data_IF_545633645253
#
_entry.id   IF_545633645253
#
_cell.length_a   1.000
_cell.length_b   1.000
_cell.length_c   1.000
_cell.angle_alpha   90.00
_cell.angle_beta   90.00
_cell.angle_gamma   90.00
#
_symmetry.space_group_name_H-M   'P 1'
#
loop_
_entity.id
_entity.type
_entity.pdbx_description
1 polymer ?
#
# COMPACT_ATOMS: atom_id res chain seq x y z
N UNK A 1 -48.63 -4.99 36.26
CA UNK A 1 -47.74 -5.16 34.77
C UNK A 1 -47.13 -4.31 33.91
N UNK A 2 -45.80 -4.88 34.01
CA UNK A 2 -44.93 -4.05 33.10
C UNK A 2 -44.70 -4.18 31.75
N UNK A 3 -44.63 -3.36 30.31
CA UNK A 3 -44.88 -3.76 29.34
C UNK A 3 -43.42 -4.37 28.70
N UNK A 4 -43.39 -5.77 28.36
CA UNK A 4 -42.16 -6.19 27.45
C UNK A 4 -41.68 -5.67 26.44
N UNK A 5 -40.89 -5.08 26.59
CA UNK A 5 -40.04 -4.13 25.58
C UNK A 5 -39.29 -5.10 24.77
N UNK A 6 -40.15 -6.29 23.83
CA UNK A 6 -39.92 -6.83 22.53
C UNK A 6 -38.87 -5.72 21.94
N UNK A 7 -37.91 -5.74 22.05
CA UNK A 7 -37.06 -4.53 21.09
C UNK A 7 -36.39 -5.85 20.38
N UNK A 8 -37.02 -6.55 19.29
CA UNK A 8 -36.05 -7.39 18.56
C UNK A 8 -35.08 -6.67 17.89
N UNK A 9 -34.01 -5.09 18.25
CA UNK A 9 -33.02 -4.79 17.62
C UNK A 9 -31.99 -6.00 17.50
N UNK A 10 -31.66 -6.08 16.17
CA UNK A 10 -30.51 -6.67 15.50
C UNK A 10 -29.55 -5.89 16.43
N UNK A 11 -29.00 -6.69 16.85
CA UNK A 11 -27.50 -5.84 17.52
C UNK A 11 -27.11 -5.48 15.80
N UNK A 12 -26.39 -4.04 16.05
CA UNK A 12 -25.49 -3.51 14.98
C UNK A 12 -25.99 -3.00 13.82
N UNK A 13 -28.09 -3.16 13.55
CA UNK A 13 -28.70 -2.75 12.28
C UNK A 13 -28.29 -1.95 11.95
N UNK A 14 -28.43 -0.91 12.98
CA UNK A 14 -28.19 0.72 12.78
C UNK A 14 -26.97 0.99 12.21
N UNK A 15 -25.81 1.06 12.71
CA UNK A 15 -24.40 0.80 12.53
C UNK A 15 -24.22 0.11 11.03
N UNK A 16 -24.57 -0.43 10.65
CA UNK A 16 -24.76 -1.50 9.01
C UNK A 16 -25.20 -0.68 8.11
N UNK A 17 -26.35 -0.04 8.31
CA UNK A 17 -27.40 0.83 7.99
C UNK A 17 -26.50 2.59 7.67
N UNK A 18 -26.28 2.78 8.57
CA UNK A 18 -25.02 4.18 8.48
C UNK A 18 -24.25 3.75 7.70
N UNK A 19 -23.16 2.65 7.83
CA UNK A 19 -21.88 2.29 7.18
C UNK A 19 -22.92 2.42 5.63
N UNK A 20 -23.52 1.93 5.49
CA UNK A 20 -23.77 1.16 4.30
C UNK A 20 -24.23 2.51 3.21
N UNK A 21 -24.87 3.06 4.15
CA UNK A 21 -25.57 4.66 3.40
C UNK A 21 -24.35 5.95 3.05
N UNK A 22 -23.21 5.79 4.02
CA UNK A 22 -22.03 6.39 3.73
C UNK A 22 -21.73 5.90 2.88
N UNK A 23 -21.21 4.33 2.46
CA UNK A 23 -20.30 3.82 1.28
C UNK A 23 -21.52 3.77 0.50
N UNK A 24 -22.56 3.87 0.18
CA UNK A 24 -23.61 4.57 -1.07
C UNK A 24 -23.22 5.89 -1.60
N UNK A 25 -22.91 6.55 -0.79
CA UNK A 25 -22.80 7.89 -1.26
C UNK A 25 -20.94 8.23 -1.37
N UNK A 26 -20.10 7.74 -0.38
CA UNK A 26 -18.93 8.24 -0.61
C UNK A 26 -17.82 7.49 -1.69
N UNK A 27 -18.71 6.15 -2.26
CA UNK A 27 -17.70 5.55 -2.90
C UNK A 27 -18.27 6.19 -4.37
N UNK A 28 -19.23 6.93 -4.84
CA UNK A 28 -19.35 7.13 -6.28
C UNK A 28 -18.98 8.83 -5.95
N UNK A 29 -18.64 9.19 -4.85
CA UNK A 29 -17.97 10.49 -4.56
C UNK A 29 -16.58 10.94 -4.84
N UNK A 30 -16.11 10.27 -4.39
CA UNK A 30 -14.72 9.51 -4.14
C UNK A 30 -14.01 9.64 -5.67
N UNK A 31 -14.54 8.52 -6.37
CA UNK A 31 -14.16 8.17 -7.65
C UNK A 31 -14.66 9.15 -8.53
N UNK A 32 -15.14 10.14 -8.67
CA UNK A 32 -15.61 11.32 -9.19
C UNK A 32 -14.28 12.63 -8.68
N UNK A 33 -13.82 12.49 -7.41
CA UNK A 33 -13.12 13.65 -7.00
C UNK A 33 -11.72 13.40 -7.26
N UNK A 34 -11.18 11.96 -7.95
CA UNK A 34 -10.12 11.03 -7.86
C UNK A 34 -9.43 10.67 -6.63
N UNK A 35 -9.97 10.91 -5.46
CA UNK A 35 -9.88 10.66 -4.31
C UNK A 35 -9.34 9.42 -3.60
N UNK A 36 -8.37 8.86 -2.45
CA UNK A 36 -8.62 7.29 -2.31
C UNK A 36 -9.56 7.25 -1.37
N UNK A 37 -9.99 5.95 -1.71
CA UNK A 37 -11.30 5.59 -0.93
C UNK A 37 -11.00 5.20 0.52
N UNK A 38 -9.89 4.75 0.69
CA UNK A 38 -9.20 4.45 1.96
C UNK A 38 -9.29 5.86 2.64
N UNK A 39 -8.66 6.82 2.56
CA UNK A 39 -8.93 8.29 3.17
C UNK A 39 -9.75 8.70 2.95
N UNK A 40 -11.17 8.98 2.32
CA UNK A 40 -12.75 9.03 2.69
C UNK A 40 -13.03 8.33 3.49
N UNK A 41 -12.81 6.96 3.41
CA UNK A 41 -13.50 6.45 4.81
C UNK A 41 -12.79 6.78 6.21
N UNK A 42 -11.98 6.86 6.24
CA UNK A 42 -10.75 7.49 7.43
C UNK A 42 -11.46 8.53 7.90
N UNK A 43 -11.63 9.62 7.06
CA UNK A 43 -12.17 11.08 7.10
C UNK A 43 -13.90 11.15 7.96
N UNK A 44 -14.54 10.09 6.61
CA UNK A 44 -15.88 9.77 7.58
C UNK A 44 -15.75 9.16 8.51
N UNK A 45 -15.13 7.84 9.17
CA UNK A 45 -15.25 7.90 10.13
C UNK A 45 -14.56 8.68 11.39
N UNK A 46 -14.31 9.66 11.57
CA UNK A 46 -13.58 10.53 12.08
C UNK A 46 -14.52 11.44 12.27
N UNK A 47 -15.66 11.77 11.08
CA UNK A 47 -16.13 12.74 11.54
C UNK A 47 -17.51 12.58 11.94
N UNK A 48 -17.91 11.09 11.65
CA UNK A 48 -19.24 10.55 12.50
C UNK A 48 -18.98 9.73 13.51
N UNK A 49 -17.91 9.46 14.11
CA UNK A 49 -17.44 8.66 14.97
C UNK A 49 -17.42 9.07 16.91
N UNK A 50 -17.49 9.36 17.60
CA UNK A 50 -17.43 9.50 18.88
C UNK A 50 -16.77 10.92 19.23
N UNK A 51 -15.27 11.04 18.52
CA UNK A 51 -14.71 12.03 18.87
C UNK A 51 -15.19 13.65 17.87
N UNK A 52 -15.93 12.91 17.24
CA UNK A 52 -16.13 13.83 15.81
C UNK A 52 -17.51 14.24 16.72
N UNK A 53 -18.93 14.09 15.33
CA UNK A 53 -19.97 14.20 15.21
C UNK A 53 -20.54 13.86 16.92
N UNK A 54 -20.41 12.59 16.91
CA UNK A 54 -20.44 12.22 18.47
C UNK A 54 -20.57 12.55 19.65
N UNK A 55 -19.63 13.57 19.66
CA UNK A 55 -19.33 14.68 20.87
C UNK A 55 -19.92 16.00 21.27
N UNK A 56 -20.76 16.40 19.45
CA UNK A 56 -21.16 17.70 19.17
C UNK A 56 -22.63 17.74 19.22
N UNK A 57 -23.38 16.24 19.54
CA UNK A 57 -24.64 15.90 19.07
C UNK A 57 -25.08 15.51 20.78
N UNK A 58 -26.40 16.65 21.01
CA UNK A 58 -27.04 16.21 22.18
C UNK A 58 -27.61 14.62 22.47
N UNK A 59 -27.85 14.40 23.25
CA UNK A 59 -28.32 12.87 23.82
C UNK A 59 -29.70 13.06 23.35
N UNK A 60 -30.50 14.01 23.26
CA UNK A 60 -31.95 14.00 22.01
C UNK A 60 -31.62 14.51 21.12
N UNK A 61 -31.11 14.49 20.36
CA UNK A 61 -30.65 15.31 18.43
C UNK A 61 -31.35 14.13 17.96
N UNK A 62 -32.13 13.73 16.65
CA UNK A 62 -32.29 13.49 15.66
C UNK A 62 -30.98 12.98 15.29
N UNK A 63 -30.05 13.62 15.02
CA UNK A 63 -28.94 13.69 14.37
C UNK A 63 -28.00 12.26 15.30
N UNK A 64 -28.07 12.12 16.05
CA UNK A 64 -27.50 10.86 16.84
C UNK A 64 -27.96 9.60 16.04
N UNK A 65 -29.10 9.15 15.37
CA UNK A 65 -28.97 8.37 14.64
C UNK A 65 -28.49 8.44 13.29
N UNK A 66 -27.52 8.99 13.16
CA UNK A 66 -26.51 8.80 12.13
C UNK A 66 -25.15 8.95 12.86
N UNK A 67 -25.25 8.68 14.07
CA UNK A 67 -23.37 8.88 14.66
C UNK A 67 -23.32 7.28 15.02
N UNK A 68 -22.51 6.49 14.86
CA UNK A 68 -21.92 5.92 15.24
C UNK A 68 -21.28 5.82 17.07
N UNK A 69 -22.20 5.13 17.83
CA UNK A 69 -21.68 5.22 19.16
C UNK A 69 -21.10 3.71 19.30
N UNK A 70 -21.54 2.84 19.20
CA UNK A 70 -21.03 1.30 19.57
C UNK A 70 -19.90 0.90 18.53
N UNK A 71 -18.54 1.69 19.35
CA UNK A 71 -17.19 1.40 18.58
C UNK A 71 -17.08 -0.01 18.49
N UNK A 72 -17.18 -0.29 19.67
CA UNK A 72 -17.03 -2.22 20.21
C UNK A 72 -17.63 -3.03 19.29
N UNK A 73 -18.53 -2.81 19.01
CA UNK A 73 -19.57 -3.85 17.37
C UNK A 73 -19.19 -3.66 16.49
N UNK A 74 -18.81 -1.99 15.99
CA UNK A 74 -18.36 -1.90 14.49
C UNK A 74 -16.63 -2.48 14.32
N UNK A 75 -15.94 -2.02 15.46
CA UNK A 75 -14.86 -2.96 15.30
C UNK A 75 -15.05 -4.34 15.12
N UNK A 76 -15.51 -5.33 15.65
CA UNK A 76 -15.61 -6.46 15.55
C UNK A 76 -16.24 -7.00 13.88
N UNK A 77 -16.92 -6.38 13.18
CA UNK A 77 -17.22 -6.51 11.99
C UNK A 77 -16.19 -5.90 10.97
N UNK A 78 -15.11 -4.54 11.54
CA UNK A 78 -14.44 -4.20 10.95
C UNK A 78 -13.30 -4.88 10.68
N UNK A 79 -13.01 -5.95 11.61
CA UNK A 79 -11.61 -7.00 11.46
C UNK A 79 -11.92 -7.98 10.46
N UNK A 80 -13.19 -8.35 9.77
CA UNK A 80 -13.35 -8.87 8.61
C UNK A 80 -12.66 -7.68 7.21
N UNK A 81 -12.97 -6.56 7.58
CA UNK A 81 -12.15 -5.62 6.35
C UNK A 81 -10.89 -5.49 6.66
N UNK A 82 -10.19 -6.40 7.66
CA UNK A 82 -8.50 -6.64 7.63
C UNK A 82 -8.04 -8.07 6.98
N UNK A 83 -9.08 -8.58 7.12
CA UNK A 83 -9.20 -10.07 6.83
C UNK A 83 -9.35 -10.17 4.90
N UNK A 84 -9.70 -9.46 4.74
CA UNK A 84 -10.29 -9.17 3.32
C UNK A 84 -9.09 -8.62 2.60
N UNK A 85 -8.41 -7.17 3.25
CA UNK A 85 -7.33 -6.68 2.96
C UNK A 85 -6.10 -7.32 2.58
N UNK A 86 -5.71 -8.09 3.46
CA UNK A 86 -4.96 -9.45 3.85
C UNK A 86 -4.83 -10.10 2.64
N UNK A 87 -5.93 -11.05 2.78
CA UNK A 87 -6.62 -12.04 1.59
C UNK A 87 -5.88 -11.64 0.21
N UNK A 88 -6.96 -10.19 -0.26
CA UNK A 88 -6.42 -9.55 -1.34
C UNK A 88 -4.73 -9.23 -1.50
N UNK A 89 -3.90 -8.71 -0.80
CA UNK A 89 -2.56 -8.47 -0.74
C UNK A 89 -2.09 -9.96 -0.90
N UNK A 90 -2.36 -11.12 -0.13
CA UNK A 90 -1.45 -12.35 -0.31
C UNK A 90 -2.00 -12.81 -2.15
N UNK A 91 -3.39 -12.58 -2.44
CA UNK A 91 -3.55 -12.83 -3.69
C UNK A 91 -3.26 -11.96 -4.83
N UNK A 92 -3.03 -10.80 -4.72
CA UNK A 92 -1.52 -10.18 -5.68
C UNK A 92 -0.59 -10.28 -5.57
N UNK A 93 0.15 -10.51 -4.86
CA UNK A 93 1.52 -11.91 -4.52
C UNK A 93 2.09 -12.85 -5.56
N UNK A 94 2.80 -12.58 -6.57
CA UNK A 94 2.91 -13.47 -7.61
C UNK A 94 4.54 -13.66 -6.96
N UNK A 95 4.76 -15.48 -7.19
CA UNK A 95 6.64 -15.68 -7.05
C UNK A 95 7.36 -15.30 -8.46
N UNK A 96 6.32 -15.26 -9.44
CA UNK A 96 6.99 -14.77 -11.04
C UNK A 96 7.37 -13.24 -11.22
N UNK A 97 6.43 -12.11 -10.04
CA UNK A 97 6.70 -11.12 -10.25
C UNK A 97 8.38 -11.00 -8.85
N UNK A 98 8.52 -11.53 -8.05
CA UNK A 98 8.95 -11.16 -6.77
C UNK A 98 10.67 -12.06 -7.27
N UNK A 99 10.12 -12.76 -8.33
CA UNK A 99 11.62 -13.40 -8.93
C UNK A 99 12.08 -12.32 -10.14
N UNK A 100 11.35 -11.97 -10.85
CA UNK A 100 11.81 -10.81 -11.82
C UNK A 100 12.66 -9.61 -10.92
N UNK A 101 11.51 -9.13 -9.99
CA UNK A 101 12.13 -7.73 -9.47
C UNK A 101 12.97 -8.23 -8.29
N UNK A 102 13.59 -9.07 -8.05
CA UNK A 102 14.48 -9.87 -6.82
C UNK A 102 14.93 -8.60 -6.04
N UNK A 103 16.02 -7.95 -7.46
CA UNK A 103 17.12 -6.62 -6.56
C UNK A 103 16.28 -5.93 -6.35
N UNK A 104 15.11 -5.55 -6.81
CA UNK A 104 14.60 -4.23 -5.91
C UNK A 104 13.69 -4.83 -5.03
N UNK A 105 13.13 -5.51 -4.96
CA UNK A 105 12.27 -6.07 -3.53
C UNK A 105 13.41 -6.61 -2.67
N UNK A 106 14.15 -7.62 -2.65
CA UNK A 106 14.76 -8.25 -1.57
C UNK A 106 16.17 -7.18 -1.31
N UNK A 107 16.26 -6.55 -2.11
CA UNK A 107 17.82 -5.32 -2.24
C UNK A 107 17.12 -3.89 -1.46
N UNK A 108 16.69 -3.23 -2.43
CA UNK A 108 16.08 -1.57 -2.24
C UNK A 108 14.75 -1.61 -1.23
N UNK A 109 13.93 -2.33 -1.13
CA UNK A 109 12.74 -2.84 -0.60
C UNK A 109 13.37 -2.87 1.21
N UNK A 110 14.15 -3.48 0.74
CA UNK A 110 14.89 -4.01 2.44
C UNK A 110 15.68 -3.40 3.28
N UNK A 111 16.11 -2.75 2.67
CA UNK A 111 17.22 -1.76 2.93
C UNK A 111 16.31 -0.46 3.32
N UNK A 112 15.36 -0.16 2.35
CA UNK A 112 14.73 0.96 2.96
C UNK A 112 13.95 0.36 3.96
N UNK A 113 13.17 -0.42 4.20
CA UNK A 113 12.50 -0.96 5.46
C UNK A 113 13.26 -1.18 6.97
N UNK A 114 14.23 -1.63 6.45
CA UNK A 114 14.96 -1.89 7.96
C UNK A 114 15.81 -0.56 8.17
N UNK A 115 16.48 0.51 7.32
CA UNK A 115 17.10 1.78 7.70
C UNK A 115 15.99 2.51 8.27
N UNK A 116 14.91 2.71 7.55
CA UNK A 116 13.83 3.52 7.76
C UNK A 116 13.26 3.04 9.05
N UNK A 117 12.74 1.70 9.65
CA UNK A 117 12.72 1.48 10.73
C UNK A 117 13.21 1.45 11.85
N UNK A 118 14.88 1.23 11.88
CA UNK A 118 16.11 1.64 12.86
C UNK A 118 15.57 3.43 13.26
N UNK A 119 15.91 4.01 12.34
CA UNK A 119 15.71 5.46 12.55
C UNK A 119 14.73 5.72 12.98
N UNK A 120 13.37 5.03 12.57
CA UNK A 120 12.02 5.91 13.16
C UNK A 120 12.32 4.96 14.97
N UNK A 121 12.56 3.94 14.97
CA UNK A 121 12.80 3.31 16.46
C UNK A 121 13.76 3.90 17.19
N UNK A 122 14.80 3.92 16.58
CA UNK A 122 15.68 5.63 17.40
C UNK A 122 14.85 6.59 18.29
N UNK A 123 14.66 6.92 17.31
CA UNK A 123 13.88 8.53 17.60
C UNK A 123 12.69 7.97 18.47
N UNK A 124 11.52 7.14 18.20
CA UNK A 124 10.66 6.86 19.40
C UNK A 124 11.34 6.63 20.89
N UNK A 125 12.41 5.61 20.51
CA UNK A 125 13.13 5.53 21.79
C UNK A 125 13.80 6.40 22.55
N UNK A 126 14.20 7.59 21.54
CA UNK A 126 14.26 8.70 22.22
C UNK A 126 13.66 9.59 23.11
N UNK A 127 12.12 10.01 22.38
CA UNK A 127 11.25 10.44 23.30
C UNK A 127 10.56 9.40 24.40
N UNK A 128 11.48 8.38 25.19
CA UNK A 128 11.08 7.87 25.84
C UNK A 128 10.50 5.99 25.68
N UNK A 129 9.95 6.08 24.68
CA UNK A 129 9.09 4.96 24.79
C UNK A 129 9.92 3.48 25.15
N UNK A 130 9.43 2.57 25.03
CA UNK A 130 10.27 1.02 25.69
C UNK A 130 10.41 0.82 24.31
N UNK A 131 11.88 -0.08 24.19
CA UNK A 131 12.08 -0.95 23.10
C UNK A 131 11.56 -1.45 22.30
N UNK A 132 10.59 -2.05 22.88
CA UNK A 132 9.22 -2.86 22.33
C UNK A 132 8.65 -2.00 21.31
N UNK A 133 7.91 -1.12 22.13
CA UNK A 133 7.27 -0.08 21.54
C UNK A 133 7.69 0.78 20.29
N UNK A 134 9.00 1.30 20.62
CA UNK A 134 10.05 1.89 19.18
C UNK A 134 10.08 1.20 17.80
N UNK A 135 10.62 -0.84 18.55
CA UNK A 135 10.61 -1.26 17.41
C UNK A 135 9.41 -1.40 16.21
N UNK A 136 7.93 -1.87 17.04
CA UNK A 136 7.04 -1.74 16.32
C UNK A 136 6.49 -0.63 15.79
N UNK A 137 6.99 0.59 16.29
CA UNK A 137 6.38 1.82 15.45
C UNK A 137 7.69 2.24 14.26
N UNK A 138 8.95 1.76 14.26
CA UNK A 138 9.56 1.80 13.14
C UNK A 138 9.01 1.23 12.62
N UNK A 139 8.53 0.01 12.89
CA UNK A 139 8.72 -0.69 11.53
C UNK A 139 7.33 -0.51 10.58
N UNK A 140 6.21 -0.31 11.68
CA UNK A 140 4.87 0.19 11.02
C UNK A 140 4.79 1.26 10.03
N UNK A 141 5.86 2.19 10.70
CA UNK A 141 5.72 3.64 10.05
C UNK A 141 6.96 3.58 8.71
N UNK A 142 7.68 2.51 8.60
CA UNK A 142 8.48 2.47 7.64
C UNK A 142 8.02 2.29 6.35
N UNK A 143 6.60 1.46 6.18
CA UNK A 143 5.55 1.04 5.16
C UNK A 143 5.05 2.26 4.51
N UNK A 144 4.84 2.25 3.57
CA UNK A 144 3.68 3.65 2.77
C UNK A 144 3.14 2.84 2.09
N UNK A 145 1.86 3.52 1.65
CA UNK A 145 0.71 3.23 1.33
C UNK A 145 0.94 3.00 -0.25
N UNK A 146 -0.04 1.35 -0.39
CA UNK A 146 0.41 0.73 -1.56
C UNK A 146 -0.90 1.42 -2.53
N UNK A 147 -2.04 1.47 -1.81
CA UNK A 147 -3.17 1.96 -2.33
C UNK A 147 -2.71 3.35 -3.02
N UNK A 148 -2.48 4.15 -2.50
CA UNK A 148 -1.86 5.52 -2.88
C UNK A 148 -1.41 5.89 -4.14
N UNK A 149 0.18 5.39 -3.77
CA UNK A 149 1.28 5.09 -4.38
C UNK A 149 0.65 4.64 -6.13
N UNK A 150 -0.43 3.44 -6.21
CA UNK A 150 -0.28 2.53 -7.21
C UNK A 150 -1.33 3.60 -8.06
N UNK A 151 -2.24 4.13 -7.20
CA UNK A 151 -3.27 5.04 -7.61
C UNK A 151 -2.69 6.16 -8.61
N UNK A 152 -1.84 7.05 -7.88
CA UNK A 152 -1.39 8.10 -8.22
C UNK A 152 -0.30 7.73 -9.41
N UNK A 153 0.57 6.95 -9.47
CA UNK A 153 1.27 6.32 -10.85
C UNK A 153 0.37 5.82 -11.76
N UNK A 154 -0.62 5.56 -11.54
CA UNK A 154 -1.33 5.15 -12.67
C UNK A 154 -2.22 6.20 -13.28
N UNK A 155 -3.30 7.17 -12.25
CA UNK A 155 -3.59 8.71 -13.24
C UNK A 155 -1.99 9.41 -13.98
N UNK A 156 -1.12 9.37 -13.11
CA UNK A 156 -0.14 9.69 -14.84
C UNK A 156 0.38 8.82 -15.44
N UNK A 157 0.12 7.68 -15.78
CA UNK A 157 0.09 6.88 -16.94
C UNK A 157 1.77 6.55 -16.78
N UNK A 158 1.82 6.15 -15.34
CA UNK A 158 3.69 6.00 -15.43
C UNK A 158 4.11 4.58 -14.42
N UNK A 159 3.04 3.59 -14.09
CA UNK A 159 3.30 2.20 -13.85
C UNK A 159 4.54 1.36 -14.63
N UNK A 160 4.84 1.64 -16.02
CA UNK A 160 5.92 1.02 -16.57
C UNK A 160 7.35 2.37 -16.53
N UNK A 161 7.59 3.35 -16.25
CA UNK A 161 8.24 3.80 -15.85
C UNK A 161 9.33 3.32 -14.85
N UNK A 162 10.56 3.45 -15.06
CA UNK A 162 11.48 3.65 -13.96
C UNK A 162 11.45 3.53 -12.77
N UNK A 163 10.75 4.77 -12.17
CA UNK A 163 10.31 5.56 -11.04
C UNK A 163 8.94 4.16 -10.55
N UNK A 164 7.85 3.90 -11.46
CA UNK A 164 7.00 3.15 -11.09
C UNK A 164 7.40 1.56 -10.98
N UNK A 165 8.09 0.97 -11.80
CA UNK A 165 8.83 -0.31 -11.83
C UNK A 165 9.51 -0.24 -9.68
N UNK A 166 9.80 0.68 -9.43
CA UNK A 166 11.04 0.67 -8.57
C UNK A 166 10.07 0.75 -6.73
N UNK A 167 9.16 1.78 -7.06
CA UNK A 167 7.89 1.88 -6.03
C UNK A 167 7.53 0.76 -6.22
N UNK A 168 6.65 -0.06 -6.94
CA UNK A 168 5.91 -1.15 -6.64
C UNK A 168 6.99 -2.33 -6.26
N UNK A 169 8.07 -2.46 -6.48
CA UNK A 169 8.94 -3.46 -5.96
C UNK A 169 9.33 -2.99 -4.23
N UNK A 170 9.22 -1.88 -3.90
CA UNK A 170 9.03 -1.51 -2.80
C UNK A 170 8.36 -1.80 -2.05
N UNK A 171 6.91 -1.30 -2.63
CA UNK A 171 5.79 -1.76 -2.23
C UNK A 171 5.43 -2.95 -1.55
N UNK A 172 5.83 -3.79 -2.82
CA UNK A 172 5.69 -5.52 -2.56
C UNK A 172 6.78 -5.87 -1.54
N UNK A 173 7.73 -5.07 -1.41
CA UNK A 173 8.52 -5.61 0.13
C UNK A 173 8.24 -5.45 1.07
N UNK A 174 7.28 -4.15 0.89
CA UNK A 174 6.52 -3.89 2.16
C UNK A 174 5.77 -4.26 2.96
N UNK A 175 4.39 -4.95 1.80
CA UNK A 175 3.47 -5.69 1.71
C UNK A 175 3.63 -6.66 2.25
N UNK A 176 5.22 -7.63 1.50
CA UNK A 176 5.47 -8.75 2.27
C UNK A 176 6.06 -8.85 3.84
N UNK A 177 6.46 -7.84 3.76
CA UNK A 177 7.15 -7.44 5.71
C UNK A 177 5.52 -7.01 6.74
N UNK A 178 4.76 -6.90 6.22
CA UNK A 178 3.84 -7.02 7.27
C UNK A 178 3.54 -7.91 8.08
N UNK A 179 3.55 -9.20 7.02
CA UNK A 179 3.52 -11.00 8.43
C UNK A 179 4.49 -10.92 9.16
N UNK A 180 5.94 -10.91 8.64
CA UNK A 180 7.04 -10.94 10.08
C UNK A 180 6.48 -9.78 11.09
N UNK A 181 6.06 -8.52 10.88
CA UNK A 181 5.49 -7.53 11.61
C UNK A 181 4.73 -8.36 12.39
N UNK A 182 3.01 -8.69 11.72
CA UNK A 182 2.30 -9.03 12.93
C UNK A 182 2.88 -10.17 13.85
N UNK A 183 3.55 -11.06 13.34
CA UNK A 183 3.99 -12.57 14.36
C UNK A 183 4.47 -11.29 15.52
N UNK A 184 5.64 -10.40 15.17
CA UNK A 184 6.51 -9.68 15.98
C UNK A 184 5.68 -9.04 16.76
N UNK A 185 4.48 -8.29 16.56
CA UNK A 185 3.39 -7.74 17.72
C UNK A 185 2.81 -8.71 18.70
N UNK A 186 2.63 -9.41 18.26
CA UNK A 186 1.68 -10.52 18.66
C UNK A 186 2.69 -11.55 20.08
N UNK A 187 4.38 -10.97 19.84
CA UNK A 187 4.81 -11.89 20.72
C UNK A 187 5.95 -11.12 21.40
N UNK A 188 6.28 -9.56 21.05
CA UNK A 188 7.07 -9.00 21.83
C UNK A 188 6.62 -8.61 23.35
N UNK A 189 5.53 -8.67 23.88
CA UNK A 189 5.23 -9.35 25.19
C UNK A 189 6.66 -9.45 26.13
N UNK A 190 7.11 -10.89 26.04
CA UNK A 190 7.70 -11.54 26.71
C UNK A 190 8.92 -11.31 26.82
N UNK A 191 8.97 -10.48 28.46
CA UNK A 191 9.80 -9.77 29.11
C UNK A 191 10.86 -10.93 29.56
N UNK A 192 12.32 -10.36 28.79
CA UNK A 192 13.70 -10.82 29.99
C UNK A 192 14.32 -11.84 28.88
N UNK A 193 15.55 -12.41 29.60
CA UNK A 193 16.82 -13.28 28.64
C UNK A 193 16.20 -14.46 27.84
N UNK A 194 14.67 -14.48 27.97
CA UNK A 194 13.93 -15.92 27.54
C UNK A 194 13.33 -15.25 26.15
N UNK A 195 13.58 -13.82 25.16
CA UNK A 195 12.85 -13.21 24.29
C UNK A 195 13.69 -13.98 23.30
N UNK A 196 14.71 -14.47 23.13
CA UNK A 196 15.54 -15.08 22.03
C UNK A 196 14.83 -16.60 22.13
N UNK A 197 14.97 -16.79 23.05
CA UNK A 197 14.09 -18.36 22.62
C UNK A 197 12.53 -18.59 22.55
N UNK A 198 11.57 -18.04 23.14
CA UNK A 198 10.51 -17.27 23.02
C UNK A 198 10.21 -17.12 21.91
N UNK A 199 10.82 -16.06 21.28
CA UNK A 199 11.04 -16.46 19.85
C UNK A 199 11.32 -16.77 18.86
N UNK A 200 12.46 -17.51 18.97
CA UNK A 200 12.88 -18.97 18.19
C UNK A 200 11.63 -19.55 18.38
N UNK A 201 10.65 -20.22 19.28
CA UNK A 201 9.79 -20.91 19.33
C UNK A 201 8.51 -20.76 18.34
N UNK A 202 8.32 -19.08 18.95
CA UNK A 202 7.60 -18.46 17.95
C UNK A 202 7.55 -18.81 16.78
N UNK A 203 8.53 -18.38 16.51
CA UNK A 203 8.94 -18.13 14.47
C UNK A 203 9.19 -19.72 14.16
N UNK A 204 9.36 -20.78 14.81
CA UNK A 204 9.45 -22.07 14.74
C UNK A 204 7.77 -22.84 14.58
N UNK A 205 7.27 -22.34 15.29
CA UNK A 205 5.81 -22.47 15.11
C UNK A 205 5.13 -22.19 13.91
N UNK A 206 5.36 -21.11 13.99
CA UNK A 206 4.90 -20.16 13.07
C UNK A 206 4.97 -20.83 11.67
N UNK A 207 6.55 -21.08 11.11
CA UNK A 207 6.99 -21.48 10.28
C UNK A 207 6.15 -23.36 9.73
N UNK A 208 5.92 -23.58 10.93
CA UNK A 208 5.34 -25.07 11.03
C UNK A 208 4.14 -25.11 10.35
N UNK A 209 3.58 -24.28 10.77
CA UNK A 209 1.96 -23.95 10.87
C UNK A 209 1.27 -23.48 9.28
N UNK A 210 2.66 -22.16 8.98
CA UNK A 210 2.57 -21.85 7.29
C UNK A 210 2.66 -22.82 6.94
N UNK A 211 3.79 -23.91 6.67
CA UNK A 211 4.37 -24.65 6.03
C UNK A 211 3.47 -25.75 5.82
N UNK A 212 2.64 -26.34 6.79
CA UNK A 212 1.58 -27.17 6.76
C UNK A 212 0.13 -26.55 6.22
N UNK A 213 0.02 -25.50 6.52
CA UNK A 213 -1.19 -24.79 5.40
C UNK A 213 -0.80 -24.59 4.19
N UNK A 214 0.36 -24.17 3.67
CA UNK A 214 0.74 -24.19 2.37
C UNK A 214 0.48 -25.32 1.71
N UNK A 215 1.07 -26.84 2.37
CA UNK A 215 1.39 -28.07 1.51
C UNK A 215 0.03 -28.44 1.43
N UNK A 216 -1.07 -28.63 2.94
CA UNK A 216 -2.01 -28.85 2.74
C UNK A 216 -3.36 -28.45 2.03
N UNK A 217 -3.10 -26.90 1.92
CA UNK A 217 -3.66 -26.34 0.93
C UNK A 217 -3.17 -26.45 -0.53
N UNK A 218 -2.14 -26.24 -1.07
CA UNK A 218 -1.50 -26.58 -2.36
C UNK A 218 -2.37 -27.72 -3.11
N UNK A 219 -2.54 -28.80 -2.30
CA UNK A 219 -2.94 -30.66 -2.31
C UNK A 219 -4.86 -29.82 -2.27
N UNK A 220 -5.07 -29.36 -1.43
CA UNK A 220 -6.87 -29.17 -1.62
C UNK A 220 -7.64 -28.27 -2.52
N UNK A 221 -6.66 -27.08 -2.30
CA UNK A 221 -7.39 -25.94 -3.14
C UNK A 221 -7.80 -25.76 -4.68
N UNK A 222 -6.71 -26.47 -5.26
CA UNK A 222 -6.88 -26.69 -6.83
C UNK A 222 -7.83 -27.91 -7.02
N UNK A 223 -8.10 -29.00 -6.86
CA UNK A 223 -8.89 -29.87 -6.86
C UNK A 223 -10.28 -29.53 -6.85
N UNK A 224 -10.11 -28.93 -5.28
CA UNK A 224 -11.73 -28.25 -4.94
C UNK A 224 -12.33 -27.32 -5.80
N UNK A 225 -11.58 -26.31 -6.19
CA UNK A 225 -11.90 -25.23 -7.42
C UNK A 225 -12.37 -25.69 -8.34
N UNK A 226 -11.43 -26.52 -8.76
CA UNK A 226 -11.35 -27.55 -10.29
C UNK A 226 -12.93 -27.84 -10.42
N UNK A 227 -13.70 -28.67 -9.19
CA UNK A 227 -14.82 -29.75 -9.13
C UNK A 227 -15.73 -28.37 -9.66
N UNK A 228 -15.85 -27.04 -8.17
CA UNK A 228 -16.59 -26.17 -8.24
C UNK A 228 -17.17 -25.28 -9.13
N UNK A 229 -15.66 -25.00 -9.70
CA UNK A 229 -15.50 -24.54 -11.19
C UNK A 229 -16.56 -25.21 -12.60
N UNK A 230 -16.14 -26.08 -12.56
CA UNK A 230 -17.22 -27.08 -13.24
C UNK A 230 -18.59 -27.79 -13.23
N UNK A 231 -19.07 -26.92 -12.23
CA UNK A 231 -20.35 -26.80 -12.03
C UNK A 231 -20.95 -25.43 -12.30
N UNK A 232 -20.27 -24.03 -12.99
CA UNK A 232 -20.93 -23.34 -13.34
C UNK A 232 -21.70 -22.46 -12.35
N UNK A 233 -21.63 -22.88 -11.14
CA UNK A 233 -22.23 -21.93 -10.07
C UNK A 233 -21.37 -20.90 -9.53
N UNK A 234 -21.60 -19.58 -9.51
CA UNK A 234 -21.11 -18.70 -9.26
C UNK A 234 -21.38 -18.54 -7.55
N UNK A 235 -22.02 -18.84 -7.04
CA UNK A 235 -22.39 -18.98 -5.50
C UNK A 235 -21.92 -19.96 -5.11
N UNK A 236 -22.01 -21.67 -5.29
CA UNK A 236 -20.97 -22.19 -4.74
C UNK A 236 -19.42 -22.10 -4.86
N UNK A 237 -18.89 -21.26 -6.01
CA UNK A 237 -17.60 -20.78 -5.80
C UNK A 237 -17.36 -19.88 -5.32
N UNK A 238 -18.10 -18.45 -4.97
CA UNK A 238 -17.69 -17.83 -4.25
C UNK A 238 -17.95 -18.28 -2.12
N UNK A 239 -18.99 -19.32 -2.31
CA UNK A 239 -18.82 -19.75 -0.96
C UNK A 239 -17.80 -20.78 -0.65
N UNK A 240 -17.17 -21.15 -1.61
CA UNK A 240 -15.64 -21.90 -1.27
C UNK A 240 -14.84 -21.20 -1.14
N UNK A 241 -14.34 -19.67 -2.10
CA UNK A 241 -13.71 -18.86 -1.90
C UNK A 241 -13.94 -18.08 -0.40
N UNK A 242 -14.86 -17.87 0.44
CA UNK A 242 -14.84 -17.67 1.90
C UNK A 242 -14.37 -18.77 2.77
N UNK A 243 -15.32 -19.44 2.57
CA UNK A 243 -14.70 -20.88 3.22
C UNK A 243 -13.25 -21.09 3.47
N UNK A 244 -12.39 -20.89 2.06
CA UNK A 244 -11.21 -21.08 2.05
C UNK A 244 -10.36 -19.94 2.72
N UNK A 245 -10.75 -18.89 2.62
CA UNK A 245 -9.95 -17.89 3.28
C UNK A 245 -10.34 -17.56 4.84
N UNK A 246 -11.76 -18.12 4.95
CA UNK A 246 -12.36 -17.85 6.84
C UNK A 246 -11.61 -18.94 7.24
N UNK A 247 -11.40 -20.52 6.79
CA UNK A 247 -10.85 -21.45 7.46
C UNK A 247 -9.44 -21.29 7.17
N UNK A 248 -8.98 -21.10 6.41
CA UNK A 248 -7.81 -20.88 6.83
C UNK A 248 -6.81 -19.65 7.67
N UNK A 249 -7.60 -18.94 8.19
CA UNK A 249 -7.79 -17.48 8.81
C UNK A 249 -8.03 -18.67 10.58
N UNK A 250 -9.14 -19.22 10.08
CA UNK A 250 -9.60 -19.88 11.60
C UNK A 250 -8.37 -21.03 12.25
N UNK A 251 -7.77 -21.82 10.74
CA UNK A 251 -6.89 -22.49 11.36
C UNK A 251 -5.51 -21.71 11.83
N UNK A 252 -4.74 -20.70 11.66
CA UNK A 252 -4.05 -19.74 12.00
C UNK A 252 -4.23 -19.43 13.05
N UNK A 253 -5.57 -19.12 13.73
CA UNK A 253 -6.02 -18.79 14.64
C UNK A 253 -5.56 -19.31 15.98
N UNK A 254 -6.11 -21.18 15.68
CA UNK A 254 -6.21 -22.21 16.55
C UNK A 254 -4.78 -22.87 16.75
N UNK A 255 -4.05 -22.01 15.73
CA UNK A 255 -2.52 -22.71 15.77
C UNK A 255 -1.58 -21.12 16.69
N UNK A 256 -2.36 -20.43 17.27
CA UNK A 256 -2.27 -19.62 18.19
C UNK A 256 -1.55 -17.95 17.75
N UNK A 257 -1.81 -18.08 16.26
CA UNK A 257 -1.69 -17.02 15.22
C UNK A 257 -2.33 -15.95 14.79
N UNK A 258 -1.96 -14.98 14.38
CA UNK A 258 -3.14 -14.00 13.68
C UNK A 258 -4.16 -14.78 12.88
N UNK A 259 -5.64 -13.88 12.76
CA UNK A 259 -6.28 -14.41 11.99
C UNK A 259 -6.02 -13.76 11.20
N UNK A 260 -5.80 -12.89 10.84
CA UNK A 260 -5.19 -11.87 9.29
C UNK A 260 -3.93 -12.30 8.69
N UNK A 261 -3.06 -13.47 9.47
CA UNK A 261 -2.19 -13.69 8.99
C UNK A 261 -2.44 -14.99 8.36
N UNK A 262 -3.72 -15.54 8.64
CA UNK A 262 -4.08 -16.70 7.46
C UNK A 262 -5.45 -16.37 6.60
N UNK A 263 -5.52 -15.21 6.44
CA UNK A 263 -6.23 -14.94 5.46
C UNK A 263 -5.25 -14.18 4.12
N UNK A 264 -4.07 -13.72 4.60
CA UNK A 264 -2.71 -13.61 3.62
C UNK A 264 -2.41 -15.04 3.11
N UNK A 265 -2.11 -15.71 4.07
CA UNK A 265 -1.51 -17.35 3.41
C UNK A 265 -2.85 -17.76 2.64
N UNK A 266 -4.30 -17.76 2.53
CA UNK A 266 -5.44 -17.76 1.83
C UNK A 266 -5.10 -17.37 0.50
N UNK A 267 -4.48 -15.82 0.80
CA UNK A 267 -4.61 -15.13 -0.82
C UNK A 267 -3.16 -15.81 -1.32
N UNK A 268 -2.27 -16.06 -1.22
CA UNK A 268 -0.99 -16.31 -1.23
C UNK A 268 -1.56 -18.05 -1.81
N UNK A 269 -1.60 -18.74 -1.61
CA UNK A 269 -2.55 -20.21 -1.57
C UNK A 269 -2.99 -19.89 -2.85
N UNK A 270 -4.32 -19.26 -2.98
CA UNK A 270 -4.99 -18.85 -4.31
C UNK A 270 -4.13 -18.52 -5.25
N UNK A 271 -3.65 -17.42 -4.66
CA UNK A 271 -2.30 -16.50 -6.27
C UNK A 271 -1.89 -17.76 -7.07
N UNK A 272 -1.46 -18.59 -7.02
CA UNK A 272 -0.42 -19.61 -7.50
C UNK A 272 -1.59 -20.62 -8.30
N UNK A 273 -2.94 -20.60 -7.74
CA UNK A 273 -3.98 -21.40 -8.82
C UNK A 273 -4.21 -20.77 -9.92
N UNK A 274 -4.87 -21.77 -11.27
CA UNK A 274 -5.83 -21.25 -12.10
C UNK A 274 -6.51 -20.31 -12.11
N UNK A 275 -6.90 -20.63 -11.21
CA UNK A 275 -8.36 -19.66 -10.71
C UNK A 275 -8.41 -17.97 -10.17
N UNK A 276 -7.24 -17.98 -9.60
CA UNK A 276 -6.34 -16.58 -9.05
C UNK A 276 -7.27 -15.58 -9.73
N UNK A 277 -7.40 -15.09 -11.10
CA UNK A 277 -8.77 -14.29 -11.32
C UNK A 277 -9.81 -14.27 -11.59
N UNK A 278 -10.75 -15.66 -11.16
CA UNK A 278 -11.72 -15.50 -10.41
C UNK A 278 -12.84 -15.66 -9.87
N UNK A 279 -11.38 -15.80 -8.49
CA UNK A 279 -10.80 -15.81 -7.08
C UNK A 279 -11.13 -14.09 -6.76
N UNK A 280 -10.25 -13.02 -7.85
CA UNK A 280 -10.01 -11.71 -7.78
C UNK A 280 -11.59 -11.02 -8.09
N UNK A 281 -12.01 -11.49 -9.13
CA UNK A 281 -13.22 -10.80 -9.52
C UNK A 281 -14.37 -11.08 -8.46
N UNK A 282 -14.59 -12.10 -7.75
CA UNK A 282 -15.43 -13.06 -6.56
C UNK A 282 -15.38 -12.20 -5.65
N UNK A 283 -14.27 -11.69 -4.96
CA UNK A 283 -14.12 -11.21 -3.64
C UNK A 283 -14.36 -9.57 -3.61
N UNK A 284 -13.73 -9.00 -5.10
CA UNK A 284 -13.67 -7.66 -5.53
C UNK A 284 -14.96 -6.79 -4.58
N UNK A 285 -16.26 -6.85 -4.92
CA UNK A 285 -17.77 -6.36 -3.69
C UNK A 285 -17.09 -6.10 -2.85
N UNK A 286 -17.10 -7.71 -2.18
CA UNK A 286 -16.71 -7.21 -0.37
C UNK A 286 -15.48 -6.89 0.22
N UNK A 287 -14.54 -6.89 -0.88
CA UNK A 287 -13.13 -6.23 -0.68
C UNK A 287 -13.28 -4.38 -0.17
N UNK A 288 -14.08 -3.99 -1.71
CA UNK A 288 -14.77 -2.42 -1.33
C UNK A 288 -15.28 -2.16 -0.25
N UNK A 289 -16.04 -2.51 0.12
CA UNK A 289 -16.79 -2.81 1.71
C UNK A 289 -16.78 -2.91 2.91
N UNK A 290 -16.04 -4.16 2.85
CA UNK A 290 -15.34 -4.41 3.92
C UNK A 290 -13.76 -3.23 4.77
N UNK A 291 -13.05 -3.33 3.45
CA UNK A 291 -12.21 -2.44 3.76
C UNK A 291 -12.29 -1.14 4.37
N UNK A 292 -13.39 -0.47 3.31
CA UNK A 292 -14.57 0.54 3.93
C UNK A 292 -14.74 0.58 5.25
N UNK A 293 -15.49 -0.23 5.36
CA UNK A 293 -15.84 -0.51 7.28
C UNK A 293 -14.58 -0.34 8.47
N UNK A 294 -13.55 -1.70 7.66
CA UNK A 294 -12.10 -1.21 8.42
C UNK A 294 -11.73 0.26 8.83
N UNK A 295 -11.75 1.28 7.53
CA UNK A 295 -11.14 2.71 7.58
C UNK A 295 -11.98 3.57 7.91
N UNK A 296 -13.37 3.35 8.26
CA UNK A 296 -14.55 4.09 8.97
C UNK A 296 -14.22 3.44 9.94
N UNK A 297 -13.95 2.27 10.75
CA UNK A 297 -13.89 2.15 12.27
C UNK A 297 -12.49 2.88 12.92
N UNK A 298 -11.53 2.23 11.95
CA UNK A 298 -10.56 2.83 12.30
C UNK A 298 -10.38 4.38 12.59
N UNK A 299 -10.94 5.48 11.96
CA UNK A 299 -11.39 7.13 11.90
C UNK A 299 -11.73 7.11 13.29
N UNK A 300 -13.30 5.75 13.57
CA UNK A 300 -13.80 7.03 14.56
C UNK A 300 -13.03 6.64 15.82
N UNK A 301 -11.72 5.73 15.89
CA UNK A 301 -10.85 5.46 17.10
C UNK A 301 -10.24 6.64 17.16
N UNK A 302 -10.23 7.84 15.73
CA UNK A 302 -9.24 8.85 15.74
C UNK A 302 -9.97 10.16 16.76
N UNK A 303 -9.00 10.49 17.41
CA UNK A 303 -9.32 11.29 18.64
C UNK A 303 -8.62 13.10 18.27
N UNK A 304 -9.69 13.99 17.22
CA UNK A 304 -9.07 15.38 16.74
C UNK A 304 -8.52 15.81 17.83
N UNK A 305 -9.44 15.96 18.90
CA UNK A 305 -8.84 16.87 20.16
C UNK A 305 -7.63 16.82 20.32
N UNK A 306 -7.10 15.66 20.07
CA UNK A 306 -5.34 15.89 20.46
C UNK A 306 -4.85 16.63 19.22
N UNK A 307 -5.42 17.11 18.61
CA UNK A 307 -4.77 18.25 17.56
C UNK A 307 -4.74 19.54 18.09
N UNK A 308 -5.69 19.81 19.23
CA UNK A 308 -5.38 20.89 19.87
C UNK A 308 -4.61 20.91 20.59
N UNK A 309 -4.30 19.67 21.36
CA UNK A 309 -3.27 19.89 22.62
C UNK A 309 -2.20 19.97 22.04
N UNK A 310 -1.32 19.74 21.06
CA UNK A 310 -0.44 19.05 20.37
C UNK A 310 -0.22 19.74 18.97
N UNK A 311 -0.74 20.93 18.56
CA UNK A 311 -0.45 21.69 17.37
C UNK A 311 0.45 21.40 16.52
N UNK A 312 1.51 21.62 17.01
CA UNK A 312 3.01 22.05 16.52
C UNK A 312 3.93 20.77 16.28
N UNK A 313 3.36 19.71 17.16
CA UNK A 313 4.18 18.33 16.92
C UNK A 313 3.84 17.76 15.99
N UNK A 314 2.07 17.00 15.67
CA UNK A 314 1.57 16.27 14.63
C UNK A 314 2.07 16.89 13.11
N UNK A 315 2.35 18.37 13.05
CA UNK A 315 2.86 18.57 11.42
C UNK A 315 4.41 18.69 11.40
N UNK A 316 5.30 18.48 12.57
CA UNK A 316 6.69 18.10 12.19
C UNK A 316 6.85 16.87 12.53
N UNK A 317 6.09 15.85 13.15
CA UNK A 317 6.52 15.01 13.45
C UNK A 317 6.00 13.83 12.28
N UNK A 318 4.98 14.17 10.87
CA UNK A 318 4.55 14.58 9.89
C UNK A 318 5.79 14.99 8.97
N UNK A 319 5.97 16.01 8.76
CA UNK A 319 7.63 16.22 8.26
C UNK A 319 8.45 15.38 8.52
N UNK A 320 8.84 15.25 9.76
CA UNK A 320 10.09 14.42 10.17
C UNK A 320 10.06 12.71 9.46
N UNK A 321 8.41 12.64 9.54
CA UNK A 321 8.30 11.04 8.60
C UNK A 321 8.59 10.85 7.53
N UNK A 322 8.41 11.90 6.28
CA UNK A 322 8.28 12.31 5.30
C UNK A 322 10.00 12.78 4.96
N UNK A 323 10.31 13.63 5.87
CA UNK A 323 12.05 13.96 5.82
C UNK A 323 13.12 12.45 6.28
N UNK A 324 12.65 11.80 6.87
CA UNK A 324 13.67 10.64 7.38
C UNK A 324 13.19 8.99 5.94
N UNK A 325 12.05 9.01 5.66
CA UNK A 325 11.41 8.28 4.23
C UNK A 325 11.99 8.87 2.65
N UNK A 326 11.93 10.10 2.83
CA UNK A 326 12.47 10.44 1.25
C UNK A 326 13.96 10.58 1.92
N UNK A 327 14.72 10.59 2.61
CA UNK A 327 15.96 10.44 2.81
C UNK A 327 17.00 9.44 2.05
N UNK A 328 15.93 8.21 3.47
CA UNK A 328 16.78 6.96 3.05
C UNK A 328 16.19 6.68 1.65
N UNK A 329 15.25 6.27 1.14
CA UNK A 329 14.62 5.99 -0.17
C UNK A 329 15.52 6.22 -1.21
N UNK A 330 15.57 7.58 -0.94
CA UNK A 330 16.21 8.38 -2.42
C UNK A 330 17.57 7.86 -2.33
N UNK A 331 18.65 7.69 -1.09
CA UNK A 331 19.72 7.18 -0.69
C UNK A 331 19.66 5.56 -1.13
N UNK A 332 19.19 5.13 -0.76
CA UNK A 332 18.86 3.31 -1.60
C UNK A 332 18.57 3.34 -2.65
N UNK A 333 17.74 4.45 -3.37
CA UNK A 333 17.55 4.06 -5.08
C UNK A 333 19.00 5.00 -5.24
N UNK A 334 19.36 5.54 -5.39
CA UNK A 334 20.85 5.94 -5.53
C UNK A 334 22.21 5.19 -5.69
N UNK A 335 22.09 3.92 -4.10
CA UNK A 335 22.88 3.19 -3.82
C UNK A 335 22.46 1.80 -5.29
N UNK A 336 21.33 2.01 -5.41
CA UNK A 336 20.66 0.82 -6.48
C UNK A 336 21.06 0.90 -7.86
N UNK A 337 21.39 2.42 -8.03
CA UNK A 337 22.34 3.05 -9.91
C UNK A 337 21.00 3.97 -10.31
N UNK A 338 19.77 3.91 -9.70
CA UNK A 338 18.96 4.55 -10.25
C UNK A 338 19.13 6.07 -10.52
N UNK A 339 18.64 7.22 -10.89
CA UNK A 339 19.14 8.59 -11.58
C UNK A 339 19.08 9.77 -10.21
N UNK A 340 19.45 10.47 -9.90
CA UNK A 340 18.82 11.77 -9.00
C UNK A 340 17.64 11.93 -9.30
N UNK A 341 17.12 12.36 -10.38
CA UNK A 341 15.57 12.32 -10.65
C UNK A 341 14.65 11.44 -10.33
N UNK A 342 14.75 10.31 -10.68
CA UNK A 342 14.22 8.99 -10.13
C UNK A 342 14.25 8.87 -8.68
N UNK A 343 15.55 9.23 -7.88
CA UNK A 343 15.72 9.02 -6.45
C UNK A 343 15.20 10.13 -5.78
N UNK A 344 14.44 11.23 -6.18
CA UNK A 344 13.90 12.18 -5.92
C UNK A 344 12.62 12.17 -5.45
N UNK A 345 12.41 11.67 -7.05
CA UNK A 345 10.98 11.43 -6.91
C UNK A 345 9.85 10.22 -6.80
N UNK A 346 10.89 8.67 -6.46
CA UNK A 346 10.51 7.87 -5.67
C UNK A 346 10.43 7.93 -4.57
N UNK A 347 11.70 8.90 -3.80
CA UNK A 347 11.43 8.68 -2.28
C UNK A 347 10.81 9.61 -2.06
N UNK A 348 10.09 11.03 -2.66
CA UNK A 348 9.39 11.88 -2.13
C UNK A 348 7.30 10.97 -2.34
N UNK A 349 7.34 9.97 -3.08
CA UNK A 349 6.30 9.45 -3.87
C UNK A 349 6.14 8.44 -2.03
N UNK A 350 7.37 7.73 -1.88
CA UNK A 350 7.21 6.86 -0.78
C UNK A 350 7.17 7.18 0.40
N UNK A 351 7.29 8.69 0.54
CA UNK A 351 7.46 9.49 1.97
C UNK A 351 6.37 9.36 3.08
N UNK A 352 5.19 8.67 2.74
CA UNK A 352 3.53 8.69 3.55
C UNK A 352 3.58 7.34 4.38
N UNK A 353 2.91 7.58 5.36
CA UNK A 353 2.84 6.55 6.31
C UNK A 353 1.88 5.60 5.42
N UNK A 354 1.88 3.74 5.82
CA UNK A 354 0.98 2.85 5.01
C UNK A 354 -0.30 2.37 5.91
N UNK A 355 -1.30 2.24 5.12
CA UNK A 355 -2.74 1.41 5.48
C UNK A 355 -2.38 0.61 6.58
N UNK A 356 -1.36 0.09 6.88
CA UNK A 356 -0.84 -1.32 7.41
C UNK A 356 -0.35 -0.50 8.92
N UNK A 357 0.15 0.48 8.83
CA UNK A 357 0.43 0.97 10.12
C UNK A 357 -0.90 1.35 11.03
N UNK A 358 -2.22 1.80 10.78
CA UNK A 358 -3.12 1.80 11.58
C UNK A 358 -3.44 0.29 12.42
N UNK A 359 -3.04 -0.85 11.50
CA UNK A 359 -3.35 -2.23 11.74
C UNK A 359 -2.56 -2.56 12.80
N UNK A 360 -1.30 -2.43 12.57
CA UNK A 360 0.02 -2.70 13.45
C UNK A 360 -0.20 -2.06 14.47
N UNK A 361 -0.27 -0.58 14.69
CA UNK A 361 -0.71 0.30 15.89
C UNK A 361 -1.70 0.43 16.41
N UNK A 362 -2.68 -0.30 16.14
CA UNK A 362 -4.37 -0.91 16.51
C UNK A 362 -3.96 -1.92 17.43
N UNK A 363 -3.26 -3.37 17.12
CA UNK A 363 -2.91 -4.36 17.86
C UNK A 363 -1.81 -4.21 18.85
N UNK A 364 -0.68 -2.89 18.77
CA UNK A 364 -0.23 -2.67 20.05
C UNK A 364 -0.66 -2.32 20.46
N UNK A 365 -1.77 -1.73 20.59
CA UNK A 365 -2.67 -0.56 21.09
C UNK A 365 -3.06 -1.47 22.27
N UNK A 366 -4.09 -2.67 21.69
CA UNK A 366 -5.04 -3.33 22.29
C UNK A 366 -4.37 -4.26 23.00
N UNK A 367 -2.61 -4.53 23.24
CA UNK A 367 -1.82 -5.31 24.05
C UNK A 367 -1.04 -4.53 25.05
N UNK A 368 -1.70 -3.21 25.22
CA UNK A 368 -1.01 -2.31 25.80
C UNK A 368 0.60 -2.21 25.56
N UNK A 369 1.17 -2.67 24.53
CA UNK A 369 2.61 -2.34 23.99
C UNK A 369 3.13 -0.72 23.19
N UNK A 370 1.47 -0.13 23.11
CA UNK A 370 2.11 1.32 22.72
C UNK A 370 1.15 1.99 23.66
N UNK A 371 1.56 2.58 24.30
CA UNK A 371 1.13 3.34 25.38
C UNK A 371 -0.52 4.09 24.48
N UNK A 372 -1.43 4.50 25.16
CA UNK A 372 -2.79 5.03 24.26
C UNK A 372 -2.32 6.69 24.01
N UNK A 373 -1.77 7.55 24.25
CA UNK A 373 -1.13 8.62 23.88
C UNK A 373 -0.52 8.57 22.33
N UNK A 374 0.36 7.84 22.75
CA UNK A 374 1.78 7.63 21.31
C UNK A 374 0.81 7.05 20.66
N UNK A 375 0.01 6.10 20.46
CA UNK A 375 -0.92 5.54 19.36
C UNK A 375 -1.59 6.66 18.81
N UNK A 376 -2.47 7.17 19.46
CA UNK A 376 -3.69 8.13 19.04
C UNK A 376 -2.92 9.16 17.93
N UNK A 377 -1.78 9.18 18.37
CA UNK A 377 -0.86 10.69 18.08
C UNK A 377 -0.28 10.15 16.54
N UNK A 378 0.12 8.60 16.32
CA UNK A 378 0.91 8.17 15.32
C UNK A 378 -0.53 7.99 14.65
N UNK A 379 -1.24 7.23 14.88
CA UNK A 379 -2.60 7.46 13.96
C UNK A 379 -2.71 8.43 13.18
N UNK A 380 -2.86 9.96 13.62
CA UNK A 380 -3.27 11.06 13.39
C UNK A 380 -1.98 11.44 12.34
N UNK A 381 -1.23 10.98 12.54
CA UNK A 381 0.20 11.35 11.88
C UNK A 381 0.36 10.64 10.88
N UNK A 382 0.33 9.60 10.96
CA UNK A 382 -0.22 8.65 9.46
C UNK A 382 -1.48 8.98 8.59
N UNK A 383 -2.36 9.54 9.61
CA UNK A 383 -3.54 9.47 8.38
C UNK A 383 -3.20 11.12 7.83
N UNK A 384 -2.68 11.77 8.11
CA UNK A 384 -2.71 13.29 7.82
C UNK A 384 -1.55 13.08 6.79
N UNK A 385 -0.18 12.23 6.84
CA UNK A 385 0.50 12.42 5.87
C UNK A 385 0.07 11.33 4.92
N UNK A 386 -1.03 10.44 4.69
CA UNK A 386 -1.68 9.78 3.77
C UNK A 386 -2.61 10.45 3.12
N UNK A 387 -3.55 11.82 3.89
CA UNK A 387 -4.28 13.14 2.95
C UNK A 387 -2.92 14.13 2.45
N UNK A 388 -2.07 13.74 2.84
CA UNK A 388 -1.03 15.30 2.15
C UNK A 388 0.18 14.40 1.14
N UNK A 389 -0.05 12.97 0.71
CA UNK A 389 0.67 12.57 -0.10
C UNK A 389 0.18 12.87 -1.74
N UNK A 390 -0.47 12.86 -1.99
CA UNK A 390 -1.21 13.66 -3.71
C UNK A 390 0.24 14.79 -4.13
N UNK A 391 -0.35 15.67 -2.71
CA UNK A 391 0.54 17.27 -3.24
C UNK A 391 2.03 17.18 -3.16
N UNK A 392 2.69 15.77 -2.24
CA UNK A 392 3.62 15.56 -1.85
C UNK A 392 4.91 14.54 -2.88
N UNK A 393 3.87 14.22 -3.44
CA UNK A 393 3.96 13.29 -4.98
C UNK A 393 4.13 14.36 -6.03
N UNK A 394 3.26 15.64 -5.83
CA UNK A 394 2.95 16.31 -7.09
C UNK A 394 4.50 17.25 -7.18
N UNK A 395 4.92 16.91 -6.15
CA UNK A 395 6.08 18.28 -5.67
C UNK A 395 7.45 17.21 -5.90
N UNK A 396 7.60 16.33 -5.85
CA UNK A 396 8.64 15.23 -6.08
C UNK A 396 8.28 15.04 -7.57
N UNK A 397 7.50 15.00 -8.76
CA UNK A 397 7.21 15.10 -10.15
C UNK A 397 7.80 16.12 -10.15
N UNK A 398 7.59 17.07 -10.21
CA UNK A 398 7.98 18.92 -10.73
C UNK A 398 9.58 18.47 -10.37
N UNK A 399 10.25 18.51 -8.77
CA UNK A 399 11.09 18.64 -8.66
C UNK A 399 12.31 17.50 -9.67
N UNK A 400 11.86 16.18 -9.73
CA UNK A 400 12.23 14.83 -11.02
C UNK A 400 12.81 15.98 -12.60
N UNK A 401 11.62 16.86 -12.62
CA UNK A 401 10.89 17.34 -14.02
C UNK A 401 12.52 18.22 -13.72
N UNK A 402 12.43 19.21 -13.46
CA UNK A 402 13.50 20.50 -13.11
C UNK A 402 15.08 19.94 -12.90
N UNK A 403 15.52 18.82 -12.29
CA UNK A 403 16.51 17.75 -12.27
C UNK A 403 16.87 17.44 -13.48
N UNK A 404 15.78 16.96 -14.14
CA UNK A 404 16.10 16.55 -15.71
C UNK A 404 16.27 17.30 -16.59
N UNK A 405 15.93 18.56 -16.76
CA UNK A 405 15.90 19.63 -17.80
C UNK A 405 16.89 19.94 -17.62
N UNK A 406 17.63 20.34 -15.97
CA UNK A 406 18.98 20.78 -15.87
C UNK A 406 20.30 19.71 -16.47
N UNK A 407 20.66 18.38 -16.56
CA UNK A 407 21.05 17.72 -16.88
C UNK A 407 21.14 17.58 -18.51
N UNK A 408 19.78 17.42 -19.17
CA UNK A 408 19.65 17.76 -20.30
C UNK A 408 19.85 18.91 -21.11
N UNK A 409 19.70 20.27 -20.57
CA UNK A 409 20.47 21.79 -21.02
C UNK A 409 22.17 21.31 -20.81
N UNK A 410 22.35 20.79 -19.91
CA UNK A 410 24.11 20.33 -20.30
C UNK A 410 24.63 19.39 -21.35
N UNK A 411 24.15 18.41 -21.56
CA UNK A 411 24.40 17.58 -22.77
C UNK A 411 23.88 17.72 -23.91
N UNK A 412 22.76 18.71 -23.85
CA UNK A 412 22.25 19.14 -25.45
C UNK A 412 23.23 20.14 -25.76
N UNK A 413 23.84 20.98 -25.10
CA UNK A 413 24.96 22.06 -24.93
C UNK A 413 25.82 22.01 -26.25
N UNK A 414 26.35 20.61 -26.66
CA UNK A 414 27.26 20.18 -27.59
C UNK A 414 26.72 19.46 -28.63
N UNK A 415 25.65 19.53 -29.33
CA UNK A 415 25.70 18.89 -30.58
C UNK A 415 24.71 19.92 -31.84
N UNK A 416 25.48 20.27 -32.57
CA UNK A 416 24.67 21.61 -33.22
C UNK A 416 23.83 20.01 -34.31
N UNK A 417 22.84 20.33 -34.64
CA UNK A 417 22.18 19.76 -35.82
C UNK A 417 22.84 19.89 -36.81
N UNK A 418 22.75 19.04 -37.86
CA UNK A 418 23.14 19.15 -39.27
C UNK A 418 21.83 20.10 -39.75
N UNK A 419 22.52 20.69 -40.70
CA UNK A 419 21.70 21.46 -41.02
C UNK A 419 20.98 20.82 -42.45
N UNK A 420 19.68 20.16 -42.38
CA UNK A 420 19.58 19.43 -43.43
C UNK A 420 18.19 20.32 -43.71
N UNK A 421 17.88 20.28 -45.17
CA UNK A 421 16.54 20.64 -45.88
C UNK A 421 16.09 19.95 -47.03
N UNK A 422 14.69 19.13 -46.77
CA UNK A 422 14.05 18.75 -47.19
C UNK A 422 14.01 17.54 -46.88
N UNK A 423 14.09 17.02 -45.68
CA UNK A 423 14.37 15.72 -44.80
C UNK A 423 13.13 15.36 -44.01
N UNK A 424 12.59 14.32 -44.01
CA UNK A 424 11.57 13.39 -42.89
C UNK A 424 12.80 13.48 -41.24
N UNK A 425 11.57 13.98 -40.40
CA UNK A 425 11.81 14.01 -39.37
C UNK A 425 10.79 12.27 -38.70
N UNK A 426 11.95 11.63 -38.15
CA UNK A 426 11.24 9.97 -37.43
C UNK A 426 11.20 10.89 -35.32
N UNK A 427 10.10 10.78 -35.28
CA UNK A 427 9.85 10.41 -33.51
C UNK A 427 9.92 9.34 -33.36
N UNK A 428 10.30 8.97 -32.59
CA UNK A 428 10.71 7.51 -32.16
C UNK A 428 11.44 6.58 -32.74
N UNK A 429 12.80 6.06 -32.53
CA UNK A 429 13.93 5.27 -33.80
C UNK A 429 13.54 3.83 -33.07
N UNK A 430 12.86 3.33 -32.53
CA UNK A 430 12.48 2.02 -31.71
C UNK A 430 11.79 1.32 -33.01
N UNK A 431 11.50 -0.34 -33.25
CA UNK A 431 11.66 -1.48 -34.31
C UNK A 431 10.94 -0.78 -35.40
N UNK A 432 10.31 0.34 -34.93
CA UNK A 432 9.43 1.15 -36.99
C UNK A 432 9.82 1.88 -37.02
N UNK A 433 10.37 2.49 -35.92
CA UNK A 433 11.60 3.86 -36.61
C UNK A 433 12.32 3.54 -37.59
N UNK A 434 13.00 2.51 -37.13
CA UNK A 434 14.31 1.82 -37.95
C UNK A 434 14.23 1.21 -39.09
N UNK A 435 12.76 0.22 -39.10
CA UNK A 435 12.20 0.26 -40.62
C UNK A 435 12.35 1.05 -41.30
N UNK A 436 11.35 2.19 -41.22
CA UNK A 436 11.25 3.24 -41.42
C UNK A 436 12.61 4.36 -42.34
N UNK A 437 13.71 4.12 -41.53
CA UNK A 437 14.92 4.87 -41.65
C UNK A 437 15.49 3.64 -42.68
N UNK A 438 15.30 2.31 -42.14
CA UNK A 438 16.12 1.69 -44.03
C UNK A 438 15.24 1.72 -45.06
N UNK A 439 14.10 2.31 -44.80
CA UNK A 439 13.31 2.62 -46.43
C UNK A 439 13.94 3.70 -47.22
N UNK A 440 14.29 4.68 -45.80
CA UNK A 440 14.33 6.20 -46.41
C UNK A 440 15.77 6.06 -47.00
N UNK A 441 16.56 5.15 -46.48
CA UNK A 441 17.82 4.97 -46.68
C UNK A 441 18.25 4.24 -47.88
N UNK A 442 17.25 3.76 -48.75
CA UNK A 442 17.12 3.03 -49.72
C UNK A 442 16.70 3.75 -50.44
N UNK A 443 15.82 4.64 -50.31
CA UNK A 443 14.93 5.88 -51.17
C UNK A 443 15.90 7.18 -51.24
N UNK A 444 17.23 7.17 -50.77
CA UNK A 444 17.72 8.09 -51.15
C UNK A 444 17.02 9.38 -50.14
N UNK A 445 16.25 9.45 -49.06
CA UNK A 445 15.53 10.48 -48.61
C UNK A 445 16.24 11.02 -47.34
N UNK A 446 16.59 12.08 -47.25
CA UNK A 446 17.06 12.70 -45.78
C UNK A 446 16.56 12.49 -45.02
N UNK A 447 16.65 12.03 -43.38
CA UNK A 447 15.96 12.10 -42.64
C UNK A 447 16.98 12.01 -41.51
N UNK A 448 16.23 12.88 -40.19
CA UNK A 448 16.61 13.14 -38.89
C UNK A 448 15.84 11.99 -37.87
N UNK A 449 16.31 11.23 -37.35
CA UNK A 449 15.34 10.76 -35.89
C UNK A 449 15.49 11.06 -34.47
N UNK A 450 15.13 11.28 -33.73
CA UNK A 450 14.92 11.46 -32.24
C UNK A 450 14.09 10.39 -31.82
N UNK A 451 15.21 9.76 -30.84
CA UNK A 451 14.51 8.90 -29.46
C UNK A 451 14.79 9.46 -28.16
N UNK A 452 14.10 8.71 -27.26
CA UNK A 452 14.17 9.30 -26.05
C UNK A 452 15.52 8.48 -24.97
N UNK A 453 15.61 7.34 -25.60
CA UNK A 453 16.91 6.13 -25.20
C UNK A 453 18.15 6.76 -25.86
N UNK A 454 19.19 7.28 -24.50
CA UNK A 454 20.53 7.84 -24.77
C UNK A 454 21.52 6.49 -25.30
N UNK A 455 20.72 5.25 -24.49
CA UNK A 455 21.84 3.90 -24.91
C UNK A 455 21.17 3.70 -26.56
N UNK A 456 20.07 3.54 -27.05
CA UNK A 456 19.95 3.17 -28.31
C UNK A 456 20.41 4.09 -29.05
N UNK A 457 20.72 5.61 -29.26
CA UNK A 457 20.60 6.51 -29.82
C UNK A 457 22.26 6.50 -29.71
N UNK A 458 22.88 5.95 -28.75
CA UNK A 458 24.90 6.22 -28.83
C UNK A 458 25.28 4.75 -29.56
N UNK A 459 24.18 3.35 -29.29
CA UNK A 459 24.36 2.22 -30.21
C UNK A 459 24.33 2.96 -31.98
N UNK A 460 23.27 3.45 -31.89
CA UNK A 460 23.24 3.59 -33.48
C UNK A 460 23.77 4.64 -34.16
N UNK A 461 24.04 5.60 -33.64
CA UNK A 461 25.19 6.65 -34.29
C UNK A 461 26.80 6.07 -34.23
N UNK A 462 27.04 5.17 -33.02
CA UNK A 462 28.10 4.40 -33.74
C UNK A 462 28.45 3.50 -34.98
N UNK A 463 27.04 3.30 -35.62
CA UNK A 463 26.95 2.91 -36.82
C UNK A 463 26.50 3.76 -37.78
N UNK A 464 26.55 4.67 -38.02
CA UNK A 464 26.54 6.21 -38.95
C UNK A 464 25.12 6.38 -38.89
N UNK A 465 23.95 6.23 -38.14
CA UNK A 465 22.66 6.49 -38.52
C UNK A 465 22.30 7.93 -37.71
N UNK A 466 21.85 8.80 -38.37
CA UNK A 466 21.20 10.16 -37.86
C UNK A 466 20.49 10.17 -37.01
N UNK A 467 20.54 9.41 -35.35
CA UNK A 467 19.83 10.18 -34.45
C UNK A 467 20.30 10.46 -33.02
N UNK A 468 19.31 11.38 -33.03
CA UNK A 468 19.46 12.07 -31.58
C UNK A 468 19.05 11.76 -30.45
N UNK A 469 19.24 12.49 -29.59
CA UNK A 469 18.41 12.33 -27.90
C UNK A 469 17.65 13.49 -27.73
N UNK A 470 16.28 13.22 -27.67
CA UNK A 470 15.08 14.42 -27.75
C UNK A 470 13.70 14.04 -27.59
N UNK A 471 13.25 14.70 -27.57
CA UNK A 471 11.72 14.62 -26.82
C UNK A 471 10.72 15.29 -28.37
N UNK A 472 9.48 14.67 -28.80
CA UNK A 472 8.96 15.18 -30.10
C UNK A 472 7.88 15.87 -29.54
N UNK A 473 8.25 16.76 -28.50
CA UNK A 473 7.31 17.92 -28.29
C UNK A 473 7.56 19.16 -28.95
#
# INVERSE_FOLDING_TARGET
>A
MTPVEAHTSLPLLRELLVFLGIAGVLIPLVRRLHFSQVLAFLIAGTAIGPYGLGSLVAADSWLRSFVITDVAGTRQIAEFGVVFLLFTLGLELSTGQLYRLRRWVFGLGNTQILVTALLIAGLARFFGNAWPAAIVLGLALALSSTAIVMQLLAERRELGSPVGRVAFAVLLMQDLMVVPLLVLVDHVDDEGAALGLSLLYASLKAIVAIAAIVVVGKRLAQPLFRRVSATHQPDAFMALTLLVTLGTAAMTWAAGLSFALGAFLAGLLLAETAYRHQVQLTIEPFRGLFIGLFFLAVGMGIDLRALGDEPLWIPLSMLGLYAIKFVVTALAMRAFGLSRTAAVEGGLLLGQGGEFAFIVIGIALAQGLIAPPVGQFMLIVVGFSMLVAPLVARLGHLLGRRLHDKGAARDCAHEALPELSDHVVIAGYGRVGQLLGEVLDREGIPYLAIDRDPRLVEGLRASGTPVYVGRSE
#
